data_IF_818378652258
#
_entry.id   IF_818378652258
#
_cell.length_a   1.000
_cell.length_b   1.000
_cell.length_c   1.000
_cell.angle_alpha   90.00
_cell.angle_beta   90.00
_cell.angle_gamma   90.00
#
_symmetry.space_group_name_H-M   'P 1'
#
loop_
_entity.id
_entity.type
_entity.pdbx_description
1 polymer ?
#
# COMPACT_ATOMS: atom_id res chain seq x y z
N UNK A 1 18.50 -73.51 12.01
CA UNK A 1 17.19 -72.99 12.22
C UNK A 1 17.03 -71.60 11.80
N UNK A 2 16.77 -71.62 10.62
CA UNK A 2 15.62 -72.18 9.78
C UNK A 2 14.93 -70.79 9.94
N UNK A 3 14.48 -69.70 8.65
CA UNK A 3 13.38 -69.34 7.52
C UNK A 3 12.06 -68.44 8.21
N UNK A 4 11.77 -67.09 7.88
CA UNK A 4 10.67 -66.79 7.01
C UNK A 4 11.16 -65.23 7.45
N UNK A 5 11.49 -64.54 5.90
CA UNK A 5 10.39 -63.85 4.77
C UNK A 5 8.72 -63.94 5.06
N UNK A 6 8.30 -62.95 5.78
CA UNK A 6 6.43 -62.61 5.47
C UNK A 6 7.20 -61.12 4.80
N UNK A 7 6.77 -61.37 3.30
CA UNK A 7 6.05 -60.37 2.65
C UNK A 7 4.91 -60.14 2.83
N UNK A 8 4.19 -58.70 3.30
CA UNK A 8 2.99 -58.51 3.40
C UNK A 8 2.37 -57.46 2.82
N UNK A 9 2.02 -56.81 1.74
CA UNK A 9 1.08 -56.24 1.33
C UNK A 9 0.89 -54.60 1.78
N UNK A 10 1.61 -53.55 0.60
CA UNK A 10 0.29 -52.42 0.67
C UNK A 10 -0.97 -52.77 0.00
N UNK A 11 -1.84 -52.46 0.18
CA UNK A 11 -2.76 -51.10 -0.35
C UNK A 11 -3.72 -50.44 0.82
N UNK A 12 -3.62 -48.89 0.40
CA UNK A 12 -4.70 -48.01 -0.46
C UNK A 12 -4.28 -47.30 -0.63
N UNK A 13 -3.85 -46.34 -1.41
CA UNK A 13 -4.17 -44.69 -1.90
C UNK A 13 -5.52 -44.71 -1.90
N UNK A 14 -6.25 -43.73 -0.94
CA UNK A 14 -7.68 -43.26 -1.50
C UNK A 14 -7.28 -42.63 -2.70
N UNK A 15 -8.01 -43.73 -4.30
CA UNK A 15 -8.23 -42.39 -5.38
C UNK A 15 -9.19 -41.03 -5.08
N UNK A 16 -8.42 -39.86 -5.11
CA UNK A 16 -8.59 -38.48 -4.96
C UNK A 16 -9.60 -38.90 -6.06
N UNK A 17 -11.00 -37.97 -6.08
CA UNK A 17 -11.79 -37.87 -6.80
C UNK A 17 -11.12 -37.51 -8.18
N UNK A 18 -11.42 -38.19 -8.98
CA UNK A 18 -10.82 -37.46 -10.98
C UNK A 18 -12.50 -37.20 -10.55
N UNK A 19 -12.27 -35.36 -10.05
CA UNK A 19 -13.08 -34.81 -10.92
C UNK A 19 -12.38 -34.07 -12.56
N UNK A 20 -13.32 -35.67 -13.15
CA UNK A 20 -13.95 -35.22 -14.49
C UNK A 20 -14.13 -33.97 -15.46
N UNK A 21 -13.42 -33.13 -14.83
CA UNK A 21 -13.66 -31.40 -15.18
C UNK A 21 -13.79 -32.14 -16.75
N UNK A 22 -15.02 -32.01 -16.95
CA UNK A 22 -15.88 -32.04 -18.71
C UNK A 22 -15.05 -30.70 -18.90
N UNK A 23 -14.47 -31.03 -20.39
CA UNK A 23 -13.75 -30.48 -21.21
C UNK A 23 -15.09 -28.97 -20.95
N UNK A 24 -14.46 -27.73 -20.69
CA UNK A 24 -15.54 -26.50 -21.12
C UNK A 24 -15.95 -26.71 -22.42
N UNK A 25 -17.10 -26.54 -22.57
CA UNK A 25 -17.72 -26.88 -23.84
C UNK A 25 -17.37 -25.34 -24.43
N UNK A 26 -16.98 -25.82 -25.69
CA UNK A 26 -16.32 -24.70 -26.96
C UNK A 26 -16.99 -23.34 -26.64
N UNK A 27 -16.03 -22.33 -25.92
CA UNK A 27 -16.98 -21.04 -25.71
C UNK A 27 -17.15 -20.78 -26.90
N UNK A 28 -18.87 -20.55 -27.02
CA UNK A 28 -19.27 -19.80 -28.14
C UNK A 28 -18.49 -18.09 -28.26
N UNK A 29 -17.71 -17.86 -29.14
CA UNK A 29 -17.58 -16.87 -29.44
C UNK A 29 -18.01 -15.50 -29.94
N UNK A 30 -18.79 -15.33 -28.97
CA UNK A 30 -19.85 -14.39 -29.11
C UNK A 30 -20.14 -13.71 -27.68
N UNK A 31 -19.65 -13.84 -26.58
CA UNK A 31 -19.83 -13.20 -25.62
C UNK A 31 -19.52 -12.14 -25.85
N UNK A 32 -20.34 -11.26 -25.85
CA UNK A 32 -20.30 -9.53 -26.22
C UNK A 32 -19.10 -8.87 -25.33
N UNK A 33 -18.20 -8.98 -26.27
CA UNK A 33 -16.86 -7.97 -25.28
C UNK A 33 -16.99 -7.04 -24.47
N UNK A 34 -17.30 -6.94 -23.31
CA UNK A 34 -17.71 -6.37 -21.88
C UNK A 34 -16.72 -4.92 -22.79
N UNK A 35 -16.88 -4.09 -22.38
CA UNK A 35 -16.21 -2.73 -22.91
C UNK A 35 -14.93 -2.45 -22.59
N UNK A 36 -14.04 -2.45 -22.51
CA UNK A 36 -12.31 -3.66 -22.19
C UNK A 36 -12.34 -1.79 -21.49
N UNK A 37 -12.86 -1.89 -20.46
CA UNK A 37 -12.10 -0.68 -19.55
C UNK A 37 -10.88 -0.16 -19.92
N UNK A 38 -10.74 1.14 -20.12
CA UNK A 38 -9.74 1.12 -20.87
C UNK A 38 -7.93 0.60 -19.69
N UNK A 39 -7.21 -0.09 -20.35
CA UNK A 39 -6.07 0.18 -19.11
C UNK A 39 -5.20 0.95 -18.99
N UNK A 40 -5.71 1.40 -17.56
CA UNK A 40 -5.22 2.54 -16.88
C UNK A 40 -3.32 2.29 -16.79
N UNK A 41 -2.87 3.72 -17.70
CA UNK A 41 -1.35 3.46 -18.03
C UNK A 41 -0.60 3.35 -16.26
N UNK A 42 -1.07 3.43 -15.88
CA UNK A 42 -0.93 3.90 -14.35
C UNK A 42 -1.33 2.82 -13.40
N UNK A 43 0.00 2.11 -12.34
CA UNK A 43 -0.62 1.34 -11.80
C UNK A 43 -1.55 1.99 -10.44
N UNK A 44 -1.18 3.14 -9.86
CA UNK A 44 -1.55 3.60 -8.67
C UNK A 44 -3.15 4.12 -8.93
N UNK A 45 -3.64 4.41 -10.59
CA UNK A 45 -4.74 4.79 -10.68
C UNK A 45 -5.90 3.27 -10.49
N UNK A 46 -4.89 2.14 -11.13
CA UNK A 46 -6.00 0.88 -10.66
C UNK A 46 -5.88 1.06 -9.20
N UNK A 47 -5.07 1.13 -8.49
CA UNK A 47 -4.98 0.81 -6.93
C UNK A 47 -5.99 1.43 -6.42
N UNK A 48 -6.38 3.07 -6.68
CA UNK A 48 -7.20 3.70 -6.54
C UNK A 48 -8.78 3.33 -6.19
N UNK A 49 -8.80 2.95 -7.68
CA UNK A 49 -10.23 2.30 -8.06
C UNK A 49 -10.48 1.42 -7.42
N UNK A 50 -9.66 0.09 -7.17
CA UNK A 50 -10.27 -0.90 -6.50
C UNK A 50 -10.11 -0.52 -5.03
N UNK A 51 -9.62 0.65 -4.49
CA UNK A 51 -9.90 0.83 -3.54
C UNK A 51 -11.68 1.61 -3.10
N UNK A 52 -11.61 2.32 -3.93
CA UNK A 52 -13.02 2.58 -3.95
C UNK A 52 -14.10 1.70 -4.41
N UNK A 53 -13.70 0.53 -5.20
CA UNK A 53 -14.83 -0.52 -5.44
C UNK A 53 -14.90 -1.31 -4.21
N UNK A 54 -13.76 -2.15 -3.60
CA UNK A 54 -13.44 -2.42 -2.41
C UNK A 54 -13.86 -2.13 -1.19
N UNK A 55 -13.43 -0.82 -0.47
CA UNK A 55 -13.55 -0.05 0.43
C UNK A 55 -12.28 0.16 1.09
N UNK A 56 -12.18 0.50 2.82
CA UNK A 56 -11.04 0.60 3.20
C UNK A 56 -10.47 -0.31 3.96
N UNK A 57 -11.24 -1.66 3.93
CA UNK A 57 -10.94 -2.98 4.82
C UNK A 57 -10.35 -4.19 3.77
N UNK A 58 -10.46 -3.61 2.64
CA UNK A 58 -9.56 -4.25 1.66
C UNK A 58 -8.36 -5.24 2.02
N UNK A 59 -8.20 -6.16 1.88
CA UNK A 59 -6.78 -7.03 1.86
C UNK A 59 -6.73 -6.86 0.94
N UNK A 60 -4.96 -6.79 1.10
CA UNK A 60 -4.20 -6.97 -0.18
C UNK A 60 -4.20 -7.75 -1.76
N UNK A 61 -4.78 -9.17 -1.31
CA UNK A 61 -5.08 -10.13 -1.46
C UNK A 61 -6.36 -9.90 -3.12
N UNK A 62 -7.34 -9.09 -1.95
CA UNK A 62 -8.93 -9.17 -2.83
C UNK A 62 -8.68 -7.72 -3.50
N UNK A 63 -7.68 -6.83 -3.12
CA UNK A 63 -6.94 -5.69 -4.25
C UNK A 63 -6.45 -6.36 -5.43
N UNK A 64 -5.75 -7.11 -5.53
CA UNK A 64 -4.64 -7.85 -6.29
C UNK A 64 -5.58 -8.82 -7.43
N UNK A 65 -6.85 -9.47 -6.96
CA UNK A 65 -7.38 -10.04 -7.03
C UNK A 65 -8.36 -9.45 -8.33
N UNK A 66 -8.95 -8.45 -7.67
CA UNK A 66 -10.21 -7.22 -8.33
C UNK A 66 -8.89 -6.35 -9.59
N UNK A 67 -7.55 -6.01 -9.45
CA UNK A 67 -7.12 -5.51 -10.64
C UNK A 67 -6.66 -6.27 -11.84
N UNK A 68 -6.15 -7.75 -11.06
CA UNK A 68 -6.35 -8.97 -11.91
C UNK A 68 -7.41 -8.75 -13.39
N UNK A 69 -8.67 -9.32 -12.60
CA UNK A 69 -9.86 -9.21 -13.03
C UNK A 69 -10.33 -7.93 -14.10
N UNK A 70 -9.86 -7.00 -13.46
CA UNK A 70 -10.74 -5.71 -14.40
C UNK A 70 -9.39 -5.19 -15.39
N UNK A 71 -8.40 -5.08 -14.63
CA UNK A 71 -7.38 -4.81 -15.69
C UNK A 71 -6.27 -5.89 -16.68
N UNK A 72 -6.40 -6.81 -16.12
CA UNK A 72 -5.53 -8.04 -16.21
C UNK A 72 -3.89 -7.65 -16.26
N UNK A 73 -3.48 -6.71 -15.13
CA UNK A 73 -2.19 -6.58 -14.56
C UNK A 73 -2.10 -7.74 -13.18
N UNK A 74 -0.68 -7.66 -13.43
CA UNK A 74 -0.74 -8.83 -11.73
C UNK A 74 0.47 -7.77 -11.04
N UNK A 75 -0.35 -7.12 -9.48
CA UNK A 75 0.76 -6.20 -8.50
C UNK A 75 1.16 -7.39 -7.64
N UNK A 76 2.29 -7.41 -7.35
CA UNK A 76 2.92 -7.66 -5.88
C UNK A 76 2.14 -7.62 -4.84
N UNK A 77 1.97 -8.26 -4.18
CA UNK A 77 1.51 -8.02 -2.33
C UNK A 77 1.93 -7.17 -2.01
N UNK A 78 3.07 -7.14 -1.67
CA UNK A 78 4.38 -6.43 -1.02
C UNK A 78 4.20 -4.78 -1.51
N UNK A 79 4.17 -4.55 -2.81
CA UNK A 79 3.42 -3.02 -3.33
C UNK A 79 1.93 -2.47 -2.97
N UNK A 80 1.07 -3.53 -2.71
CA UNK A 80 -0.21 -3.16 -2.71
C UNK A 80 -0.14 -2.78 -1.20
N UNK A 81 0.60 -3.42 -0.09
CA UNK A 81 0.36 -3.02 0.92
C UNK A 81 1.26 -1.55 1.61
N UNK A 82 2.53 -1.47 0.72
CA UNK A 82 2.80 -0.30 0.54
C UNK A 82 1.88 1.20 0.34
N UNK A 83 1.23 0.70 -0.92
CA UNK A 83 0.12 1.59 -1.71
C UNK A 83 -1.02 1.93 -0.57
N UNK A 84 -1.50 0.63 0.01
CA UNK A 84 -2.74 0.77 1.14
C UNK A 84 -2.11 1.70 2.37
N UNK A 85 -0.77 1.30 2.61
CA UNK A 85 -0.43 2.25 4.60
C UNK A 85 -0.06 3.80 3.57
N UNK A 86 0.22 4.06 2.37
CA UNK A 86 0.08 5.42 2.19
C UNK A 86 -0.97 6.17 1.87
N UNK A 87 -2.21 5.40 1.04
CA UNK A 87 -3.40 5.50 0.88
C UNK A 87 -4.01 5.66 1.79
N UNK A 88 -4.15 5.08 3.11
CA UNK A 88 -4.81 5.31 4.62
C UNK A 88 -4.26 6.10 5.14
N UNK A 89 -2.60 6.69 5.03
CA UNK A 89 -2.36 8.47 5.73
C UNK A 89 -3.03 9.04 5.13
N UNK A 90 -2.75 9.33 3.82
CA UNK A 90 -3.39 10.32 2.88
C UNK A 90 -5.01 10.85 3.15
N UNK A 91 -5.50 9.71 3.15
CA UNK A 91 -7.14 9.52 3.74
C UNK A 91 -7.88 9.44 4.85
N UNK A 92 -6.84 8.76 6.01
CA UNK A 92 -7.40 8.68 7.28
C UNK A 92 -6.51 9.76 8.33
N UNK A 93 -5.88 10.73 7.75
CA UNK A 93 -5.20 11.74 8.78
C UNK A 93 -5.69 12.81 8.15
N UNK A 94 -6.78 13.55 7.99
CA UNK A 94 -7.48 14.85 8.35
C UNK A 94 -7.96 14.96 10.05
N UNK A 95 -7.44 14.21 10.83
CA UNK A 95 -7.78 14.48 12.25
C UNK A 95 -6.42 13.88 13.70
N UNK A 96 -5.36 14.00 12.52
CA UNK A 96 -4.01 13.54 13.83
C UNK A 96 -3.82 14.52 13.88
N UNK A 97 -4.63 15.57 15.11
CA UNK A 97 -4.16 16.21 16.48
C UNK A 97 -3.09 15.21 16.66
N UNK A 98 -1.77 16.05 16.81
CA UNK A 98 -0.53 15.65 17.63
C UNK A 98 -0.99 15.22 19.12
N UNK A 99 -0.96 13.93 19.79
CA UNK A 99 -1.40 13.40 20.97
C UNK A 99 0.00 12.98 21.25
N UNK A 100 0.88 13.86 20.88
CA UNK A 100 2.66 12.71 21.31
C UNK A 100 2.10 12.12 22.52
N UNK A 101 2.20 11.47 23.20
CA UNK A 101 2.12 10.78 23.96
C UNK A 101 3.51 10.45 24.58
N UNK A 102 3.06 11.27 26.01
CA UNK A 102 3.87 11.66 27.18
C UNK A 102 4.93 9.92 27.29
N UNK A 103 5.40 9.82 26.75
CA UNK A 103 7.09 8.63 26.71
C UNK A 103 7.42 9.57 27.58
N UNK A 104 7.18 9.75 29.02
CA UNK A 104 8.56 10.58 29.58
C UNK A 104 9.65 9.51 29.67
N UNK A 105 11.56 9.38 29.55
CA UNK A 105 12.59 8.71 29.77
C UNK A 105 13.15 9.70 29.20
N UNK A 106 13.68 10.76 29.80
CA UNK A 106 15.40 11.09 30.28
C UNK A 106 16.04 11.01 29.23
N UNK A 107 16.59 12.41 29.59
CA UNK A 107 18.15 12.73 29.38
C UNK A 107 18.74 13.44 27.89
N UNK A 108 19.15 14.12 27.63
CA UNK A 108 20.57 14.58 27.34
C UNK A 108 20.81 14.86 26.11
N UNK A 109 21.08 15.85 25.95
CA UNK A 109 22.22 16.09 24.68
C UNK A 109 21.70 17.26 23.72
N UNK A 110 21.71 18.24 23.42
CA UNK A 110 23.17 18.94 23.92
C UNK A 110 23.84 18.63 22.26
N UNK A 111 23.41 19.91 20.90
CA UNK A 111 23.96 19.54 20.43
C UNK A 111 23.71 20.22 19.04
N UNK A 112 24.35 21.43 18.86
CA UNK A 112 24.33 22.34 17.83
C UNK A 112 25.07 21.64 16.37
N UNK A 113 24.06 21.76 15.76
CA UNK A 113 24.19 21.26 14.09
C UNK A 113 22.99 21.86 13.26
N UNK A 114 23.03 22.90 13.27
CA UNK A 114 22.09 23.34 11.46
C UNK A 114 21.93 22.62 10.73
N UNK A 115 21.30 21.77 10.86
CA UNK A 115 20.45 21.10 9.83
C UNK A 115 19.15 20.77 9.63
N UNK A 116 18.39 22.28 8.63
CA UNK A 116 17.40 22.96 8.12
C UNK A 116 16.34 21.89 8.11
N UNK A 117 16.34 21.11 9.03
CA UNK A 117 15.25 20.11 8.84
C UNK A 117 13.68 20.59 7.78
N UNK A 118 13.38 19.47 7.03
CA UNK A 118 12.24 19.49 6.30
C UNK A 118 10.70 20.37 7.05
N UNK A 119 10.85 20.26 8.64
CA UNK A 119 9.57 21.06 9.24
C UNK A 119 9.94 22.34 9.20
N UNK A 120 11.12 22.59 9.89
CA UNK A 120 11.32 24.24 9.70
C UNK A 120 11.54 24.72 8.20
N UNK A 121 11.87 23.93 7.23
CA UNK A 121 11.50 25.07 5.67
C UNK A 121 9.74 24.91 5.31
N UNK A 122 9.08 24.17 5.99
CA UNK A 122 7.60 24.70 5.81
C UNK A 122 6.97 25.72 6.89
N UNK A 123 7.76 24.99 8.05
CA UNK A 123 7.16 26.61 9.19
C UNK A 123 7.61 28.01 8.48
N UNK A 124 8.90 28.24 7.56
CA UNK A 124 9.47 29.14 6.84
C UNK A 124 8.54 29.77 5.94
N UNK A 125 7.62 28.52 5.29
CA UNK A 125 6.65 29.09 4.36
C UNK A 125 5.76 29.70 4.42
N UNK A 126 4.96 28.81 5.48
CA UNK A 126 3.51 29.51 6.76
C UNK A 126 4.02 30.27 6.88
N UNK A 127 5.05 30.78 7.39
CA UNK A 127 5.48 32.70 8.70
C UNK A 127 5.51 33.33 7.27
N UNK A 128 6.30 33.02 5.76
CA UNK A 128 6.37 33.70 4.65
C UNK A 128 5.38 34.04 4.07
N UNK A 129 4.16 33.07 3.83
CA UNK A 129 2.81 33.39 3.28
C UNK A 129 1.65 34.29 4.39
N UNK A 130 1.86 34.45 5.61
CA UNK A 130 0.84 35.20 6.49
C UNK A 130 1.61 36.52 6.78
N UNK A 131 2.95 36.78 7.22
CA UNK A 131 3.75 38.15 7.39
C UNK A 131 4.32 38.80 5.91
N UNK A 132 4.34 37.53 4.72
CA UNK A 132 4.80 38.83 4.12
C UNK A 132 6.36 38.99 4.02
N UNK A 133 6.97 38.86 2.69
CA UNK A 133 8.62 38.61 2.43
C UNK A 133 9.21 40.13 3.22
N UNK A 134 8.67 41.21 3.00
CA UNK A 134 8.66 42.76 3.26
C UNK A 134 8.76 42.90 4.99
N UNK A 135 8.18 42.53 5.69
CA UNK A 135 8.26 41.93 7.50
C UNK A 135 9.55 41.41 8.15
N UNK A 136 9.51 40.36 6.80
CA UNK A 136 10.64 39.62 7.36
C UNK A 136 12.00 40.30 6.96
N UNK A 137 11.97 41.19 5.58
CA UNK A 137 13.40 41.90 5.49
C UNK A 137 13.88 42.50 6.29
N UNK A 138 12.33 43.90 6.96
CA UNK A 138 12.72 44.54 8.32
C UNK A 138 12.95 44.14 9.73
N UNK A 139 12.53 42.73 9.88
CA UNK A 139 13.11 42.19 10.94
C UNK A 139 14.13 41.64 10.72
N UNK A 140 14.82 41.47 9.85
CA UNK A 140 16.36 41.31 9.63
C UNK A 140 17.07 42.33 9.38
N UNK A 141 16.74 43.76 9.18
CA UNK A 141 17.39 44.74 9.14
C UNK A 141 17.29 45.00 10.36
N UNK A 142 16.64 45.22 11.17
CA UNK A 142 16.64 45.50 12.56
C UNK A 142 17.41 44.46 13.79
N UNK A 143 17.58 43.16 13.15
CA UNK A 143 18.50 42.40 14.21
C UNK A 143 20.09 42.50 13.85
N UNK A 144 20.16 43.49 12.25
CA UNK A 144 21.88 43.76 11.88
C UNK A 144 22.22 42.57 11.21
N UNK A 145 21.39 41.61 10.61
CA UNK A 145 21.76 40.42 9.65
C UNK A 145 21.88 40.80 8.48
N UNK A 146 22.96 41.13 7.99
CA UNK A 146 22.94 41.57 6.44
C UNK A 146 23.73 40.26 5.45
#
# INVERSE_FOLDING_TARGET
MAKKVVTDEMPTEPAAPTVEEAPPAPADDNTPLVPRKERPKKKTVAFDNAMKALGSDAKPLQIQDWIRRQYGMLLKPTLLSTYKGNWLRKHGRSGVTTRSATAAVSSGGGGAGKTATLSDVRELKNMLARVGMNQLKEMLTLLGVH
#
